data_IF_612201545622
#
_entry.id   IF_612201545622
#
_cell.length_a   1.000
_cell.length_b   1.000
_cell.length_c   1.000
_cell.angle_alpha   90.00
_cell.angle_beta   90.00
_cell.angle_gamma   90.00
#
_symmetry.space_group_name_H-M   'P 1'
#
loop_
_entity.id
_entity.type
_entity.pdbx_description
1 polymer ?
#
# COMPACT_ATOMS: atom_id res chain seq x y z
N UNK A 1 1.33 20.72 -38.22
CA UNK A 1 2.59 20.56 -37.68
C UNK A 1 1.71 19.88 -36.39
N UNK A 2 1.20 20.96 -35.83
CA UNK A 2 0.06 21.11 -34.61
C UNK A 2 -0.12 19.82 -33.69
N UNK A 3 -1.00 19.08 -34.23
CA UNK A 3 -1.50 17.65 -34.26
C UNK A 3 -0.28 16.70 -33.79
N UNK A 4 0.62 16.83 -34.35
CA UNK A 4 1.89 15.79 -34.35
C UNK A 4 2.57 15.86 -32.89
N UNK A 5 2.65 17.40 -32.46
CA UNK A 5 3.12 17.86 -31.26
C UNK A 5 2.56 17.64 -30.17
N UNK A 6 0.94 18.13 -30.79
CA UNK A 6 0.10 17.63 -29.29
C UNK A 6 0.00 16.32 -28.83
N UNK A 7 0.29 15.19 -29.90
CA UNK A 7 0.40 13.71 -29.90
C UNK A 7 1.47 13.13 -29.20
N UNK A 8 2.61 13.87 -29.56
CA UNK A 8 4.12 13.65 -28.48
C UNK A 8 3.63 13.77 -27.33
N UNK A 9 3.83 15.12 -27.04
CA UNK A 9 3.54 15.30 -25.85
C UNK A 9 2.61 14.82 -24.48
N UNK A 10 1.54 14.29 -25.23
CA UNK A 10 0.46 13.80 -24.67
C UNK A 10 1.00 11.89 -24.03
N UNK A 11 1.62 11.56 -25.31
CA UNK A 11 2.00 10.48 -25.09
C UNK A 11 3.23 10.54 -23.82
N UNK A 12 4.04 11.47 -24.32
CA UNK A 12 5.51 11.67 -23.12
C UNK A 12 4.74 11.65 -22.15
N UNK A 13 4.07 12.76 -21.57
CA UNK A 13 3.32 13.07 -20.12
C UNK A 13 2.52 11.84 -19.89
N UNK A 14 1.74 10.85 -20.37
CA UNK A 14 0.59 9.94 -19.74
C UNK A 14 2.23 9.11 -19.82
N UNK A 15 2.68 8.55 -20.43
CA UNK A 15 4.09 7.54 -20.27
C UNK A 15 5.06 7.72 -18.86
N UNK A 16 5.42 9.33 -18.59
CA UNK A 16 5.95 9.87 -17.57
C UNK A 16 4.94 9.65 -16.01
N UNK A 17 3.99 9.99 -16.27
CA UNK A 17 2.61 9.67 -15.62
C UNK A 17 2.70 8.38 -14.89
N UNK A 18 2.40 7.59 -15.59
CA UNK A 18 2.11 6.35 -15.40
C UNK A 18 3.43 5.72 -14.78
N UNK A 19 4.24 5.59 -15.67
CA UNK A 19 5.98 5.09 -14.84
C UNK A 19 6.36 5.98 -13.43
N UNK A 20 5.68 7.05 -13.37
CA UNK A 20 6.30 7.84 -11.82
C UNK A 20 5.12 7.40 -11.05
N UNK A 21 3.74 7.00 -11.41
CA UNK A 21 2.43 6.48 -10.35
C UNK A 21 2.92 4.97 -10.11
N UNK A 22 3.76 4.35 -11.16
CA UNK A 22 3.72 2.95 -11.06
C UNK A 22 4.95 2.35 -10.02
N UNK A 23 5.81 3.25 -9.87
CA UNK A 23 7.28 3.46 -9.15
C UNK A 23 7.08 3.76 -7.28
N UNK A 24 5.75 4.90 -7.68
CA UNK A 24 5.34 5.41 -6.25
C UNK A 24 4.92 4.00 -5.06
N UNK A 25 3.61 3.54 -6.41
CA UNK A 25 2.92 2.17 -5.69
C UNK A 25 3.81 1.17 -5.41
N UNK A 26 4.75 0.86 -5.92
CA UNK A 26 5.36 -0.45 -6.14
C UNK A 26 7.13 0.14 -5.58
N UNK A 27 7.72 0.88 -4.98
CA UNK A 27 8.87 0.63 -4.86
C UNK A 27 9.34 0.60 -3.55
N UNK A 28 8.60 0.20 -2.37
CA UNK A 28 8.67 -1.28 -1.15
C UNK A 28 8.07 -2.64 -1.29
N UNK A 29 7.86 -2.80 -2.59
CA UNK A 29 6.77 -4.08 -2.55
C UNK A 29 8.07 -5.11 -3.41
N UNK A 30 8.08 -5.95 -2.01
CA UNK A 30 8.96 -7.27 -1.65
C UNK A 30 8.36 -8.39 -2.43
N UNK A 31 8.41 -9.39 -3.25
CA UNK A 31 8.32 -10.76 -4.06
C UNK A 31 9.02 -11.96 -3.18
N UNK A 32 8.13 -12.83 -2.22
CA UNK A 32 8.45 -13.35 -1.22
C UNK A 32 8.29 -14.46 -2.19
N UNK A 33 9.00 -15.57 -2.30
CA UNK A 33 9.08 -16.66 -3.22
C UNK A 33 8.48 -17.58 -2.16
N UNK A 34 7.30 -18.41 -2.83
CA UNK A 34 6.47 -19.30 -1.78
C UNK A 34 6.90 -20.99 -2.06
N UNK A 35 7.06 -21.30 -0.87
CA UNK A 35 7.56 -22.88 -1.26
C UNK A 35 6.04 -23.98 -1.73
N UNK A 36 6.22 -24.65 -2.66
CA UNK A 36 4.73 -25.30 -2.81
C UNK A 36 4.73 -26.47 -1.96
N UNK A 37 5.65 -26.31 -0.41
CA UNK A 37 5.47 -27.54 0.96
C UNK A 37 4.64 -26.69 1.57
N UNK A 38 4.04 -25.26 1.18
CA UNK A 38 3.49 -24.82 2.20
C UNK A 38 2.09 -25.50 2.82
N UNK A 39 1.73 -25.31 4.18
CA UNK A 39 0.39 -25.89 4.45
C UNK A 39 -0.80 -25.71 3.80
N UNK A 40 -1.08 -24.25 3.08
CA UNK A 40 -1.91 -23.49 2.58
C UNK A 40 -2.65 -24.49 0.96
N UNK A 41 -1.31 -25.41 0.85
CA UNK A 41 -1.37 -25.70 -0.56
C UNK A 41 -1.72 -27.38 0.01
N UNK A 42 -1.54 -27.51 1.15
CA UNK A 42 -2.25 -28.75 1.77
C UNK A 42 -3.40 -29.33 2.13
N UNK A 43 -4.15 -27.61 2.03
CA UNK A 43 -5.67 -27.99 2.43
C UNK A 43 -6.50 -28.73 1.72
N UNK A 44 -7.74 -29.01 2.07
CA UNK A 44 -8.78 -30.00 1.35
C UNK A 44 -9.19 -28.88 0.26
N UNK A 45 -9.75 -27.46 0.80
CA UNK A 45 -10.25 -26.70 -0.16
C UNK A 45 -9.24 -26.03 -1.41
N UNK A 46 -7.88 -26.20 -1.26
CA UNK A 46 -7.07 -26.18 -2.07
C UNK A 46 -7.24 -27.15 -3.38
N UNK A 47 -7.16 -28.29 -2.56
CA UNK A 47 -7.00 -29.27 -3.33
C UNK A 47 -8.22 -29.84 -4.24
N UNK A 48 -9.39 -29.42 -3.34
CA UNK A 48 -10.74 -29.63 -4.05
C UNK A 48 -10.79 -28.50 -5.21
N UNK A 49 -10.44 -27.20 -5.19
CA UNK A 49 -10.25 -25.96 -6.04
C UNK A 49 -9.66 -26.41 -6.88
N UNK A 50 -8.01 -27.04 -6.76
CA UNK A 50 -6.92 -27.50 -7.87
C UNK A 50 -7.13 -28.82 -9.01
N UNK A 51 -8.21 -28.69 -9.48
CA UNK A 51 -8.51 -30.19 -10.01
C UNK A 51 -7.28 -31.06 -10.42
N UNK A 52 -6.81 -30.19 -11.94
CA UNK A 52 -5.87 -30.11 -12.31
C UNK A 52 -3.92 -30.31 -11.89
N UNK A 53 -3.86 -29.57 -11.25
CA UNK A 53 -2.74 -29.73 -10.07
C UNK A 53 -1.67 -29.05 -10.63
N UNK A 54 -1.83 -27.75 -11.21
CA UNK A 54 -0.83 -27.21 -12.10
C UNK A 54 0.25 -26.56 -11.50
N UNK A 55 1.45 -26.02 -12.12
CA UNK A 55 2.70 -25.30 -10.69
C UNK A 55 2.09 -24.18 -9.76
N UNK A 56 2.08 -23.74 -9.07
CA UNK A 56 1.37 -22.56 -8.53
C UNK A 56 2.29 -21.35 -8.48
N UNK A 57 1.50 -20.49 -9.35
CA UNK A 57 1.95 -19.13 -9.76
C UNK A 57 1.57 -18.52 -8.66
N UNK A 58 2.40 -18.11 -7.81
CA UNK A 58 2.00 -17.17 -6.68
C UNK A 58 2.50 -15.78 -7.08
N UNK A 59 1.84 -14.52 -6.69
CA UNK A 59 2.17 -13.29 -6.53
C UNK A 59 1.77 -12.18 -5.36
N UNK A 60 3.01 -12.93 -4.50
CA UNK A 60 2.79 -12.56 -3.16
C UNK A 60 4.04 -11.44 -3.16
N UNK A 61 3.08 -10.11 -2.69
CA UNK A 61 3.93 -9.30 -2.62
C UNK A 61 3.79 -8.80 -1.08
N UNK A 62 5.28 -8.61 -0.18
CA UNK A 62 5.21 -8.10 1.15
C UNK A 62 5.67 -6.88 1.24
N UNK A 63 5.06 -5.82 2.08
CA UNK A 63 5.62 -4.28 2.16
C UNK A 63 5.31 -4.84 3.95
N UNK A 64 6.92 -4.07 4.31
CA UNK A 64 6.89 -3.59 5.46
C UNK A 64 6.21 -1.92 5.83
N UNK A 65 5.54 -1.75 7.38
CA UNK A 65 4.90 -0.57 7.42
C UNK A 65 6.08 -0.45 8.66
N UNK A 66 6.35 0.57 8.70
CA UNK A 66 7.49 1.06 9.27
C UNK A 66 6.81 1.66 10.54
N UNK A 67 6.10 0.73 11.98
CA UNK A 67 5.71 1.81 13.08
C UNK A 67 6.30 2.64 13.31
N UNK A 68 8.08 2.30 13.83
CA UNK A 68 8.77 3.79 14.57
C UNK A 68 8.21 5.23 13.94
N UNK A 69 7.87 5.22 12.71
CA UNK A 69 7.57 6.50 11.66
C UNK A 69 5.93 6.95 12.14
N UNK A 70 5.31 5.85 12.99
CA UNK A 70 3.83 6.91 13.49
C UNK A 70 4.03 7.31 14.51
N UNK A 71 3.12 8.27 14.54
CA UNK A 71 3.06 8.94 15.81
C UNK A 71 2.59 8.62 17.08
N UNK A 72 3.45 8.26 17.73
CA UNK A 72 3.55 7.77 19.17
C UNK A 72 1.78 8.10 19.53
N UNK A 73 1.48 9.00 19.30
CA UNK A 73 -0.17 9.14 19.98
C UNK A 73 -1.28 8.56 19.19
N UNK A 74 -1.23 8.24 18.29
CA UNK A 74 -2.12 6.91 17.90
C UNK A 74 -1.94 5.87 17.84
N UNK A 75 -0.31 5.22 18.15
CA UNK A 75 0.18 4.27 19.21
C UNK A 75 -0.58 3.79 20.28
N UNK A 76 -0.18 4.80 20.92
CA UNK A 76 -0.94 4.81 22.58
C UNK A 76 -2.69 4.64 23.12
N UNK A 77 -3.09 4.71 22.15
CA UNK A 77 -4.48 4.60 22.36
C UNK A 77 -5.01 2.96 21.76
N UNK A 78 -4.73 2.20 22.45
CA UNK A 78 -4.87 0.45 21.58
C UNK A 78 -6.16 0.49 21.42
N UNK A 79 -6.73 0.96 22.39
CA UNK A 79 -8.47 0.09 22.93
C UNK A 79 -9.31 0.37 21.93
N UNK A 80 -8.92 1.44 20.80
CA UNK A 80 -10.45 1.66 20.00
C UNK A 80 -9.42 1.53 18.79
N UNK A 81 -8.74 1.06 18.10
CA UNK A 81 -8.15 0.99 16.80
C UNK A 81 -8.19 2.06 15.71
N UNK A 82 -8.31 3.22 16.49
CA UNK A 82 -7.64 4.64 15.92
C UNK A 82 -6.90 4.91 15.15
N UNK A 83 -5.38 3.90 15.00
CA UNK A 83 -4.62 4.18 13.89
C UNK A 83 -4.31 2.94 12.62
N UNK A 84 -5.13 1.87 12.90
CA UNK A 84 -5.96 1.09 11.57
C UNK A 84 -7.13 1.39 10.73
N UNK A 85 -7.90 1.76 11.72
CA UNK A 85 -8.97 2.59 10.69
C UNK A 85 -8.03 3.92 9.65
N UNK A 86 -7.65 4.38 9.32
CA UNK A 86 -7.05 5.42 8.84
C UNK A 86 -6.11 4.55 7.41
N UNK A 87 -5.06 3.92 7.99
CA UNK A 87 -4.36 2.81 7.70
C UNK A 87 -5.46 1.90 6.27
N UNK A 88 -6.62 1.03 6.79
CA UNK A 88 -6.78 0.47 6.43
C UNK A 88 -8.17 1.18 5.37
N UNK A 89 -8.35 2.51 5.39
CA UNK A 89 -9.08 2.99 4.98
C UNK A 89 -8.02 3.65 3.68
N UNK A 90 -6.80 4.01 3.76
CA UNK A 90 -5.50 3.89 3.13
C UNK A 90 -5.58 2.93 2.12
N UNK A 91 -5.50 1.53 2.49
CA UNK A 91 -5.14 0.58 1.31
C UNK A 91 -6.19 0.34 0.44
N UNK A 92 -7.72 0.02 1.03
CA UNK A 92 -8.66 0.41 -0.11
C UNK A 92 -8.80 1.77 -0.78
N UNK A 93 -8.65 2.90 -0.42
CA UNK A 93 -8.16 3.88 -1.38
C UNK A 93 -7.02 3.35 -2.14
N UNK A 94 -5.77 3.07 -2.57
CA UNK A 94 -5.40 2.42 -2.98
C UNK A 94 -4.03 3.44 -2.64
N UNK A 95 -3.56 4.25 -1.77
CA UNK A 95 -2.72 5.18 -0.88
C UNK A 95 -2.53 4.98 0.19
N UNK A 96 -2.58 3.73 0.50
CA UNK A 96 -2.65 2.72 2.19
C UNK A 96 -0.96 3.42 2.79
N UNK A 97 -0.03 3.76 2.33
CA UNK A 97 1.20 3.90 3.04
C UNK A 97 1.12 5.77 2.80
N UNK A 98 0.87 6.47 1.67
CA UNK A 98 0.86 7.77 1.26
C UNK A 98 0.33 8.44 2.50
N UNK A 99 -1.38 7.89 2.35
CA UNK A 99 -2.78 8.80 3.01
C UNK A 99 -2.02 8.93 4.66
N UNK A 100 -1.67 7.54 4.82
CA UNK A 100 -1.26 7.42 6.35
C UNK A 100 -0.02 8.07 6.86
N UNK A 101 1.09 8.64 6.27
CA UNK A 101 2.07 10.07 6.09
C UNK A 101 0.88 10.81 5.69
N UNK A 102 0.48 11.31 5.05
CA UNK A 102 -0.09 12.78 5.20
C UNK A 102 -1.20 13.15 6.15
N UNK A 103 -1.75 12.06 6.82
CA UNK A 103 -2.73 12.79 8.02
C UNK A 103 -1.78 12.75 8.68
N UNK A 104 -0.68 12.27 9.23
CA UNK A 104 0.37 12.85 9.97
C UNK A 104 0.87 13.80 9.52
N UNK A 105 1.24 14.27 8.44
CA UNK A 105 1.84 16.22 8.40
C UNK A 105 0.50 16.69 8.56
N UNK A 106 -0.74 16.13 8.22
CA UNK A 106 -2.02 17.49 8.80
C UNK A 106 -2.26 17.49 10.14
N UNK A 107 -2.06 16.43 11.27
CA UNK A 107 -2.33 16.67 12.63
C UNK A 107 -0.96 16.95 13.29
N UNK A 108 0.35 17.72 12.56
CA UNK A 108 1.10 18.56 13.24
C UNK A 108 0.41 20.10 12.32
N UNK A 109 -0.68 20.85 12.94
CA UNK A 109 -0.17 21.79 13.60
C UNK A 109 -1.29 22.23 14.46
N UNK A 110 -1.78 22.08 15.38
CA UNK A 110 -3.06 22.71 16.29
C UNK A 110 -3.16 22.28 17.87
N UNK A 111 -2.44 21.32 18.43
CA UNK A 111 -2.41 21.28 19.88
C UNK A 111 -1.53 21.79 20.89
N UNK A 112 -0.75 22.39 20.48
CA UNK A 112 0.73 23.52 21.26
C UNK A 112 -0.37 25.01 21.95
N UNK A 113 -1.64 25.00 21.68
CA UNK A 113 -2.01 26.35 22.27
C UNK A 113 -3.32 26.03 23.27
N UNK A 114 -3.15 25.35 23.77
CA UNK A 114 -3.90 24.38 24.47
C UNK A 114 -3.32 23.96 26.04
N UNK A 115 -2.29 24.34 26.47
CA UNK A 115 -1.65 24.47 27.51
C UNK A 115 -1.13 25.55 28.53
N UNK A 116 -2.10 26.74 29.02
CA UNK A 116 -2.08 27.66 29.65
C UNK A 116 -3.17 28.13 30.66
N UNK A 117 -3.65 27.24 31.41
CA UNK A 117 -4.44 27.74 32.44
C UNK A 117 -4.27 27.47 33.99
#
# INVERSE_FOLDING_TARGET
MDFLRITIQTLALAGAGSTAFWQLQTHNSNFIPHSASDSIFHSLAYLQTKPNKNPATHDLCARKVPLEKIKPQLLKQPEEGKPLQPFCAGIWSGWGEFRCNFNLEQEEPTQSTAINT
#
